data_IF_844263160857
#
_entry.id   IF_844263160857
#
_cell.length_a   1.000
_cell.length_b   1.000
_cell.length_c   1.000
_cell.angle_alpha   90.00
_cell.angle_beta   90.00
_cell.angle_gamma   90.00
#
_symmetry.space_group_name_H-M   'P 1'
#
loop_
_entity.id
_entity.type
_entity.pdbx_description
1 polymer ?
#
# COMPACT_ATOMS: atom_id res chain seq x y z
N UNK A 1 -32.04 -42.74 13.74
CA UNK A 1 -31.04 -42.68 12.36
C UNK A 1 -30.63 -40.92 12.83
N UNK A 2 -30.96 -40.49 13.51
CA UNK A 2 -30.24 -39.17 13.68
C UNK A 2 -29.33 -39.03 14.92
N UNK A 3 -28.81 -40.14 15.09
CA UNK A 3 -27.85 -40.24 16.26
C UNK A 3 -26.44 -40.63 15.66
N UNK A 4 -26.29 -41.09 14.27
CA UNK A 4 -24.73 -41.06 13.68
C UNK A 4 -24.24 -39.79 13.55
N UNK A 5 -22.41 -40.32 13.95
CA UNK A 5 -21.55 -39.21 14.35
C UNK A 5 -21.43 -38.39 12.92
N UNK A 6 -21.87 -39.11 12.38
CA UNK A 6 -22.07 -38.32 10.24
C UNK A 6 -23.10 -37.18 10.21
N UNK A 7 -24.42 -38.11 10.65
CA UNK A 7 -25.73 -37.00 10.78
C UNK A 7 -25.04 -35.50 11.28
N UNK A 8 -24.28 -35.78 12.61
CA UNK A 8 -24.63 -34.67 13.76
C UNK A 8 -23.30 -33.92 13.10
N UNK A 9 -21.99 -34.29 12.06
CA UNK A 9 -21.08 -33.32 12.16
C UNK A 9 -21.63 -32.51 10.58
N UNK A 10 -22.78 -33.09 9.35
CA UNK A 10 -23.02 -32.40 8.47
C UNK A 10 -24.21 -31.58 9.27
N UNK A 11 -24.99 -31.96 9.97
CA UNK A 11 -25.65 -30.95 10.56
C UNK A 11 -25.29 -29.64 11.30
N UNK A 12 -24.09 -29.53 12.05
CA UNK A 12 -22.83 -29.21 12.42
C UNK A 12 -22.37 -27.88 11.09
N UNK A 13 -21.84 -28.52 9.98
CA UNK A 13 -21.40 -27.92 9.14
C UNK A 13 -21.99 -26.82 8.38
N UNK A 14 -23.92 -27.38 8.32
CA UNK A 14 -24.89 -26.03 7.74
C UNK A 14 -24.93 -25.33 8.74
N UNK A 15 -25.38 -25.66 10.22
CA UNK A 15 -25.40 -24.71 11.00
C UNK A 15 -24.33 -23.75 11.39
N UNK A 16 -23.09 -24.20 10.90
CA UNK A 16 -21.79 -22.97 11.02
C UNK A 16 -22.07 -22.50 10.23
N UNK A 17 -21.97 -22.88 8.94
CA UNK A 17 -22.02 -21.85 7.58
C UNK A 17 -23.30 -21.02 7.80
N UNK A 18 -24.62 -21.43 7.99
CA UNK A 18 -25.65 -20.56 8.60
C UNK A 18 -25.50 -19.15 9.52
N UNK A 19 -24.26 -19.66 10.42
CA UNK A 19 -23.80 -18.78 11.75
C UNK A 19 -23.06 -17.76 11.21
N UNK A 20 -22.31 -17.92 10.23
CA UNK A 20 -21.00 -17.43 9.55
C UNK A 20 -21.53 -15.98 8.97
N UNK A 21 -22.74 -16.37 7.99
CA UNK A 21 -23.28 -15.21 7.32
C UNK A 21 -23.78 -13.50 7.84
N UNK A 22 -24.71 -13.69 9.47
CA UNK A 22 -24.77 -12.95 9.97
C UNK A 22 -23.17 -12.13 10.53
N UNK A 23 -22.44 -13.02 11.41
CA UNK A 23 -20.98 -12.54 11.49
C UNK A 23 -19.99 -11.52 10.14
N UNK A 24 -19.92 -12.39 9.02
CA UNK A 24 -19.38 -11.48 7.86
C UNK A 24 -19.85 -10.56 7.77
N UNK A 25 -21.52 -10.59 7.48
CA UNK A 25 -22.27 -8.92 7.60
C UNK A 25 -21.65 -7.62 8.66
N UNK A 26 -21.79 -7.93 10.24
CA UNK A 26 -21.15 -7.38 11.45
C UNK A 26 -20.19 -6.92 10.87
N UNK A 27 -18.98 -8.04 10.29
CA UNK A 27 -17.78 -7.37 10.37
C UNK A 27 -17.36 -6.76 8.88
N UNK A 28 -18.17 -6.55 7.95
CA UNK A 28 -18.06 -5.30 6.84
C UNK A 28 -18.66 -4.08 7.26
N UNK A 29 -19.96 -4.18 7.98
CA UNK A 29 -20.15 -3.12 9.04
C UNK A 29 -19.22 -2.44 9.52
N UNK A 30 -18.61 -2.90 10.36
CA UNK A 30 -17.19 -2.34 10.88
C UNK A 30 -16.18 -1.95 10.44
N UNK A 31 -16.13 -2.17 8.57
CA UNK A 31 -14.95 -2.22 8.15
C UNK A 31 -15.24 -0.92 7.19
N UNK A 32 -16.64 -0.41 7.19
CA UNK A 32 -17.49 0.89 6.38
C UNK A 32 -17.09 1.64 7.41
N UNK A 33 -16.31 1.30 8.86
CA UNK A 33 -16.22 2.51 9.47
C UNK A 33 -14.51 3.28 9.49
N UNK A 34 -14.11 2.78 9.01
CA UNK A 34 -12.55 3.26 8.86
C UNK A 34 -11.49 2.43 8.86
N UNK A 35 -11.55 1.18 9.36
CA UNK A 35 -10.58 0.03 10.14
C UNK A 35 -10.95 -1.18 8.64
N UNK A 36 -9.64 -1.54 8.72
CA UNK A 36 -9.58 -3.06 8.36
C UNK A 36 -9.16 -4.74 9.22
N UNK A 37 -9.92 -5.61 9.05
CA UNK A 37 -9.65 -6.23 9.78
C UNK A 37 -7.81 -7.16 8.96
N UNK A 38 -7.47 -7.35 9.69
CA UNK A 38 -6.15 -7.90 9.91
C UNK A 38 -6.20 -9.36 9.12
N UNK A 39 -5.06 -10.38 8.57
CA UNK A 39 -5.04 -11.15 7.97
C UNK A 39 -6.19 -11.57 7.01
N UNK A 40 -6.76 -10.19 6.55
CA UNK A 40 -7.86 -10.83 5.76
C UNK A 40 -8.98 -11.69 5.89
N UNK A 41 -9.21 -10.90 7.17
CA UNK A 41 -10.29 -12.36 8.45
C UNK A 41 -11.72 -12.38 7.24
N UNK A 42 -12.06 -11.23 6.80
CA UNK A 42 -13.31 -11.32 6.48
C UNK A 42 -13.26 -12.06 5.22
N UNK A 43 -11.99 -11.97 4.11
CA UNK A 43 -12.02 -12.86 2.92
C UNK A 43 -11.78 -14.20 3.58
N UNK A 44 -11.19 -14.82 4.56
CA UNK A 44 -10.58 -16.32 5.16
C UNK A 44 -12.03 -16.50 5.30
N UNK A 45 -13.03 -15.70 6.49
CA UNK A 45 -14.57 -16.60 6.83
C UNK A 45 -15.41 -16.87 5.38
N UNK A 46 -15.49 -16.12 4.43
CA UNK A 46 -15.88 -16.08 3.27
C UNK A 46 -15.57 -17.62 2.71
N UNK A 47 -14.41 -17.49 2.50
CA UNK A 47 -13.49 -18.58 1.73
C UNK A 47 -14.16 -20.36 1.97
N UNK A 48 -14.16 -20.22 4.09
CA UNK A 48 -14.74 -21.06 4.60
C UNK A 48 -15.68 -21.69 4.73
N UNK A 49 -16.62 -20.32 4.58
CA UNK A 49 -18.01 -20.63 4.41
C UNK A 49 -18.39 -21.26 2.88
N UNK A 50 -18.11 -20.94 1.52
CA UNK A 50 -17.79 -21.48 0.71
C UNK A 50 -17.50 -23.51 0.52
N UNK A 51 -16.56 -23.74 1.24
CA UNK A 51 -15.19 -24.88 1.40
C UNK A 51 -17.12 -25.47 1.94
N UNK A 52 -17.58 -24.75 3.07
CA UNK A 52 -18.19 -26.05 3.89
C UNK A 52 -19.08 -26.36 2.92
N UNK A 53 -20.08 -25.29 2.28
CA UNK A 53 -21.05 -25.65 1.19
C UNK A 53 -20.91 -26.71 -0.09
N UNK A 54 -19.63 -26.50 -0.22
CA UNK A 54 -19.12 -27.16 -1.61
C UNK A 54 -18.92 -28.76 -0.63
N UNK A 55 -18.32 -29.18 0.31
CA UNK A 55 -18.30 -30.22 1.09
C UNK A 55 -19.48 -31.08 1.98
N UNK A 56 -20.40 -30.08 2.43
CA UNK A 56 -21.53 -30.36 3.31
C UNK A 56 -22.52 -31.64 2.08
N UNK A 57 -22.68 -31.00 1.00
CA UNK A 57 -23.45 -31.96 0.06
C UNK A 57 -22.75 -33.78 0.11
N UNK A 58 -21.41 -33.44 -0.50
CA UNK A 58 -20.95 -35.21 -0.42
C UNK A 58 -20.58 -35.82 0.62
N UNK A 59 -20.32 -34.98 1.82
CA UNK A 59 -20.22 -36.22 3.24
C UNK A 59 -21.55 -36.23 3.25
N UNK A 60 -22.47 -35.70 3.38
CA UNK A 60 -23.99 -36.50 3.55
C UNK A 60 -24.19 -37.35 2.63
N UNK A 61 -23.44 -37.84 1.31
CA UNK A 61 -24.24 -38.89 0.81
C UNK A 61 -24.58 -40.39 1.51
N UNK A 62 -25.80 -41.09 1.12
CA UNK A 62 -26.40 -42.01 1.95
C UNK A 62 -27.07 -42.25 3.37
N UNK A 63 -27.16 -41.11 4.03
CA UNK A 63 -27.64 -40.44 5.26
C UNK A 63 -29.33 -40.62 4.69
N UNK A 64 -29.91 -40.82 5.60
CA UNK A 64 -30.80 -40.44 5.81
C UNK A 64 -31.38 -39.15 6.64
N UNK A 65 -32.23 -38.36 5.26
CA UNK A 65 -32.27 -37.03 5.88
C UNK A 65 -33.48 -36.56 5.52
N UNK A 66 -34.14 -35.50 6.21
CA UNK A 66 -35.52 -35.02 5.78
C UNK A 66 -35.74 -34.20 4.64
N UNK A 67 -37.07 -34.17 4.10
CA UNK A 67 -36.64 -33.57 2.76
C UNK A 67 -36.20 -32.02 2.58
N UNK A 68 -36.33 -31.29 4.04
CA UNK A 68 -35.72 -29.84 4.25
C UNK A 68 -34.47 -29.71 3.97
N UNK A 69 -33.71 -30.79 4.27
CA UNK A 69 -32.58 -30.73 4.64
C UNK A 69 -32.07 -31.18 3.28
N UNK A 70 -32.45 -32.12 2.22
CA UNK A 70 -31.85 -32.72 1.19
C UNK A 70 -31.80 -31.37 0.04
N UNK A 71 -32.55 -30.68 0.20
CA UNK A 71 -33.56 -29.49 -0.74
C UNK A 71 -32.09 -28.42 -0.19
N UNK A 72 -32.54 -27.99 0.88
CA UNK A 72 -30.86 -27.32 1.80
C UNK A 72 -29.91 -27.28 0.89
N UNK A 73 -29.11 -28.84 1.15
CA UNK A 73 -27.81 -28.84 0.65
C UNK A 73 -27.66 -28.92 -0.54
N UNK A 74 -28.67 -28.75 -1.73
CA UNK A 74 -28.33 -29.09 -2.88
C UNK A 74 -28.64 -27.50 -3.43
N UNK A 75 -29.22 -26.65 -2.70
CA UNK A 75 -29.22 -25.01 -3.22
C UNK A 75 -27.71 -24.65 -2.76
N UNK A 76 -27.29 -24.81 -1.21
CA UNK A 76 -26.39 -24.42 -0.45
C UNK A 76 -24.88 -24.95 -1.57
N UNK A 77 -24.56 -25.99 -2.08
CA UNK A 77 -23.84 -26.48 -2.81
C UNK A 77 -23.70 -25.48 -4.00
N UNK A 78 -24.96 -25.43 -4.87
CA UNK A 78 -25.01 -24.73 -5.98
C UNK A 78 -24.79 -23.03 -6.02
N UNK A 79 -25.26 -22.63 -4.72
CA UNK A 79 -24.98 -21.10 -4.16
C UNK A 79 -23.43 -20.99 -3.76
N UNK A 80 -22.80 -21.90 -3.39
CA UNK A 80 -21.04 -22.16 -3.14
C UNK A 80 -20.25 -22.42 -4.56
N UNK A 81 -20.81 -23.32 -4.91
CA UNK A 81 -20.16 -23.74 -6.33
C UNK A 81 -20.14 -22.09 -7.20
N UNK A 82 -20.80 -21.68 -7.57
CA UNK A 82 -21.00 -20.73 -8.45
C UNK A 82 -20.19 -19.42 -8.17
N UNK A 83 -20.33 -19.14 -6.97
CA UNK A 83 -19.45 -17.85 -6.27
C UNK A 83 -17.64 -18.24 -6.08
N UNK A 84 -17.61 -19.81 -6.14
CA UNK A 84 -16.51 -20.22 -5.73
C UNK A 84 -15.21 -20.28 -7.04
N UNK A 85 -16.22 -20.57 -8.47
CA UNK A 85 -15.41 -20.17 -9.40
C UNK A 85 -15.22 -18.69 -10.01
N UNK A 86 -16.54 -18.16 -9.85
CA UNK A 86 -16.53 -17.08 -11.01
C UNK A 86 -16.47 -15.78 -9.76
N UNK A 87 -16.49 -15.88 -8.79
CA UNK A 87 -16.25 -14.41 -7.27
C UNK A 87 -15.03 -14.76 -6.60
N UNK A 88 -14.86 -15.90 -6.55
CA UNK A 88 -13.60 -16.02 -5.88
C UNK A 88 -12.56 -15.16 -6.02
N UNK A 89 -12.59 -16.04 -7.38
CA UNK A 89 -10.91 -15.19 -8.02
C UNK A 89 -11.07 -13.65 -7.91
N UNK A 90 -12.09 -13.74 -7.97
CA UNK A 90 -12.41 -11.53 -8.67
C UNK A 90 -12.13 -11.39 -6.32
N UNK A 91 -12.90 -12.15 -5.67
CA UNK A 91 -12.31 -11.32 -4.46
C UNK A 91 -11.02 -12.05 -4.03
N UNK A 92 -10.35 -12.53 -4.42
CA UNK A 92 -8.71 -12.67 -4.28
C UNK A 92 -7.61 -11.65 -5.11
N UNK A 93 -8.61 -10.96 -5.61
CA UNK A 93 -7.77 -10.02 -6.59
C UNK A 93 -7.94 -8.64 -5.89
N UNK A 94 -9.62 -8.46 -6.10
CA UNK A 94 -9.60 -6.69 -5.41
C UNK A 94 -10.09 -6.49 -4.04
N UNK A 95 -10.55 -7.58 -3.34
CA UNK A 95 -10.79 -7.85 -2.00
C UNK A 95 -9.70 -8.08 -0.69
N UNK A 96 -8.52 -8.38 -0.77
CA UNK A 96 -7.52 -8.51 0.04
C UNK A 96 -6.45 -6.80 -0.14
N UNK A 97 -5.91 -7.25 0.92
CA UNK A 97 -4.63 -6.11 1.09
C UNK A 97 -3.80 -7.17 1.44
N UNK A 98 -2.48 -6.91 0.78
CA UNK A 98 -1.23 -7.32 1.03
C UNK A 98 -0.80 -6.83 1.98
N UNK A 99 0.32 -7.10 3.16
CA UNK A 99 1.30 -6.24 3.55
C UNK A 99 2.74 -6.18 2.94
N UNK A 100 3.10 -5.05 2.42
CA UNK A 100 4.52 -5.29 2.18
C UNK A 100 5.88 -4.59 2.95
N UNK A 101 5.29 -4.44 3.80
CA UNK A 101 6.04 -4.09 5.27
C UNK A 101 5.88 -3.73 6.77
N UNK A 102 6.66 -4.11 7.59
CA UNK A 102 6.11 -3.97 8.84
C UNK A 102 7.11 -3.29 10.01
N UNK A 103 6.80 -2.17 10.71
CA UNK A 103 7.65 -2.07 11.61
C UNK A 103 6.51 -1.34 13.38
N UNK A 104 6.60 -2.28 13.81
CA UNK A 104 6.13 -2.06 15.32
C UNK A 104 4.73 -1.98 14.96
N UNK A 105 4.05 -1.38 15.36
CA UNK A 105 2.56 -1.29 15.52
C UNK A 105 2.25 -0.67 14.28
N UNK A 106 3.06 -0.01 13.22
CA UNK A 106 3.26 0.11 11.65
C UNK A 106 3.25 -1.22 10.84
N UNK A 107 2.02 -0.77 9.56
CA UNK A 107 2.41 -1.55 8.39
C UNK A 107 1.94 -0.59 7.23
N UNK A 108 2.76 -0.98 6.00
CA UNK A 108 2.63 -0.89 5.02
C UNK A 108 1.46 -2.11 4.00
N UNK A 109 -0.03 -1.09 3.54
CA UNK A 109 -0.34 -1.93 2.85
C UNK A 109 -0.85 -1.84 1.34
N UNK A 110 -0.85 -2.49 0.70
CA UNK A 110 -1.14 -2.36 -0.50
C UNK A 110 -2.68 -2.96 -0.91
N UNK A 111 -3.21 -2.89 -1.72
CA UNK A 111 -4.77 -3.23 -2.33
C UNK A 111 -4.54 -3.44 -4.12
N UNK A 112 -4.77 -4.64 -4.13
CA UNK A 112 -4.38 -4.94 -5.83
C UNK A 112 -4.89 -4.40 -6.55
N UNK A 113 -4.25 -3.97 -7.65
CA UNK A 113 -5.03 -2.74 -8.35
C UNK A 113 -4.23 -1.61 -8.47
N UNK A 114 -3.88 -1.36 -7.20
CA UNK A 114 -3.38 0.16 -6.91
C UNK A 114 -2.05 0.21 -6.49
N UNK A 115 -1.16 1.25 -7.50
CA UNK A 115 0.28 1.21 -7.26
C UNK A 115 0.82 1.91 -5.94
N UNK A 116 0.05 2.18 -5.13
CA UNK A 116 -0.13 2.70 -4.13
C UNK A 116 0.18 1.37 -2.53
N UNK A 117 1.18 1.87 -1.50
CA UNK A 117 0.89 1.67 -0.08
C UNK A 117 0.79 2.47 0.51
N UNK A 118 -0.23 2.29 1.38
CA UNK A 118 -1.19 3.21 2.72
C UNK A 118 -0.42 2.96 3.45
N UNK A 119 0.03 3.25 4.68
CA UNK A 119 0.28 3.45 6.34
C UNK A 119 -0.97 3.01 6.49
N UNK A 120 -0.70 1.91 7.69
CA UNK A 120 -1.96 1.56 8.52
C UNK A 120 -1.50 1.47 9.98
N UNK A 121 -2.03 1.46 11.09
CA UNK A 121 -1.56 1.12 12.32
C UNK A 121 -2.72 -0.22 12.70
N UNK A 122 -1.47 -1.27 13.49
CA UNK A 122 -2.74 -2.35 14.13
C UNK A 122 -2.53 -1.78 15.01
N UNK A 123 -3.95 -1.74 15.47
CA UNK A 123 -5.01 -2.00 16.58
C UNK A 123 -5.58 -3.09 17.15
N UNK A 124 -5.02 -4.12 17.68
CA UNK A 124 -5.37 -5.43 18.05
C UNK A 124 -5.96 -6.34 16.59
N UNK A 125 -7.60 -6.55 16.64
CA UNK A 125 -7.45 -7.68 15.45
C UNK A 125 -8.05 -6.48 13.79
N UNK A 126 -7.95 -5.13 14.30
CA UNK A 126 -7.93 -4.47 12.81
C UNK A 126 -6.22 -3.72 12.70
N UNK A 127 -6.27 -2.72 11.72
CA UNK A 127 -5.66 -1.89 10.58
C UNK A 127 -6.18 -0.65 10.95
N UNK A 128 -5.98 0.28 11.39
CA UNK A 128 -6.60 1.83 10.96
C UNK A 128 -5.61 2.30 10.16
N UNK A 129 -6.60 2.47 8.91
CA UNK A 129 -6.06 3.15 7.98
C UNK A 129 -5.68 5.15 8.17
N UNK A 130 -4.48 5.08 7.59
CA UNK A 130 -3.98 6.33 7.79
C UNK A 130 -3.90 6.98 6.65
N UNK A 131 -3.63 8.59 6.64
CA UNK A 131 -3.81 9.29 5.46
C UNK A 131 -2.72 9.07 4.56
N UNK A 132 -1.61 8.49 4.82
CA UNK A 132 -0.13 8.65 4.92
C UNK A 132 -0.26 7.65 3.53
N UNK A 133 0.26 7.92 1.87
CA UNK A 133 0.90 6.77 1.20
C UNK A 133 1.94 6.85 0.72
N UNK A 134 2.67 5.52 0.30
CA UNK A 134 3.73 6.07 -0.81
C UNK A 134 3.23 5.20 -1.99
N UNK A 135 4.13 6.09 -3.17
CA UNK A 135 3.69 5.10 -4.65
C UNK A 135 4.98 3.96 -4.78
N UNK A 136 4.47 2.49 -5.16
CA UNK A 136 5.05 1.70 -5.16
C UNK A 136 5.26 1.82 -6.74
N UNK A 137 6.66 1.75 -6.88
CA UNK A 137 7.23 1.78 -8.49
C UNK A 137 7.23 0.26 -8.94
N UNK A 138 6.31 -0.84 -8.86
CA UNK A 138 6.94 -1.90 -9.14
C UNK A 138 6.04 -2.49 -9.79
N UNK A 139 7.14 -3.28 -11.47
CA UNK A 139 6.57 -4.10 -12.59
C UNK A 139 7.62 -5.94 -12.19
N UNK A 140 7.53 -5.63 -10.96
CA UNK A 140 8.16 -7.35 -10.26
C UNK A 140 7.90 -7.45 -8.89
N UNK A 141 8.42 -7.81 -8.08
CA UNK A 141 8.17 -8.42 -6.82
C UNK A 141 8.07 -7.02 -5.16
N UNK A 142 7.21 -6.96 -5.16
CA UNK A 142 7.24 -5.27 -4.34
C UNK A 142 7.18 -5.87 -2.99
N UNK A 143 8.82 -6.01 -2.46
CA UNK A 143 9.06 -6.36 -1.30
C UNK A 143 10.02 -4.79 -0.74
N UNK A 144 9.48 -4.40 0.17
CA UNK A 144 10.00 -3.54 0.69
C UNK A 144 11.43 -3.71 2.14
N UNK A 145 12.50 -3.56 1.43
CA UNK A 145 13.57 -3.95 2.26
C UNK A 145 13.56 -3.15 3.60
N UNK A 146 13.67 -2.15 3.67
CA UNK A 146 13.47 -0.92 4.58
C UNK A 146 12.04 -0.02 4.67
N UNK A 147 11.63 -0.72 6.46
CA UNK A 147 10.68 0.47 6.36
C UNK A 147 10.50 0.95 7.73
N UNK A 148 10.45 1.63 8.36
CA UNK A 148 11.04 2.39 9.83
C UNK A 148 9.62 3.56 9.43
N UNK A 149 9.09 3.53 11.08
CA UNK A 149 8.02 4.75 11.51
C UNK A 149 8.29 5.71 12.85
N UNK A 150 9.32 6.48 12.76
CA UNK A 150 9.70 7.31 13.49
C UNK A 150 8.73 8.61 14.28
N UNK A 151 7.79 7.44 15.24
CA UNK A 151 7.13 8.48 15.80
C UNK A 151 7.61 9.72 16.47
N UNK A 152 8.49 9.86 17.19
CA UNK A 152 9.33 11.18 17.97
C UNK A 152 9.41 12.05 17.15
N UNK A 153 10.29 11.71 15.41
CA UNK A 153 10.75 12.94 14.87
C UNK A 153 9.55 12.47 14.00
N UNK A 154 8.25 12.44 13.81
CA UNK A 154 6.47 12.30 12.91
C UNK A 154 6.69 11.78 11.71
N UNK A 155 8.04 11.05 11.57
CA UNK A 155 7.82 10.61 9.72
C UNK A 155 8.34 8.98 10.05
N UNK A 156 7.30 9.08 8.73
CA UNK A 156 7.90 7.74 7.82
C UNK A 156 9.39 7.64 7.08
N UNK A 157 10.17 6.41 6.65
CA UNK A 157 10.91 6.43 6.00
C UNK A 157 11.47 4.69 5.30
N UNK A 158 11.88 4.64 4.24
CA UNK A 158 12.31 3.55 3.52
C UNK A 158 12.98 3.52 1.85
N UNK A 159 13.69 1.85 1.87
CA UNK A 159 14.04 2.11 0.75
C UNK A 159 13.55 0.84 0.54
N UNK A 160 13.86 0.75 -1.30
CA UNK A 160 13.13 -0.99 -1.65
C UNK A 160 14.15 -0.66 -2.65
N UNK A 161 14.90 -2.42 -2.78
CA UNK A 161 16.32 -2.36 -4.31
C UNK A 161 15.97 -2.97 -5.09
N UNK A 162 14.46 -3.28 -5.31
CA UNK A 162 13.67 -4.40 -6.29
C UNK A 162 13.98 -3.97 -7.95
N UNK A 163 13.23 -3.97 -8.11
CA UNK A 163 13.54 -3.97 -9.51
C UNK A 163 13.56 -2.59 -10.56
N UNK A 164 12.63 -1.67 -9.36
CA UNK A 164 13.00 -0.33 -9.32
C UNK A 164 13.71 0.17 -8.14
N UNK A 165 14.30 0.42 -8.16
CA UNK A 165 14.96 1.06 -6.82
C UNK A 165 14.23 2.08 -6.28
N UNK A 166 13.85 2.19 -4.78
CA UNK A 166 12.88 3.30 -4.40
C UNK A 166 13.25 3.48 -3.23
N UNK A 167 12.96 5.05 -2.96
CA UNK A 167 13.37 5.67 -1.16
C UNK A 167 12.37 7.10 -0.99
N UNK A 168 11.97 7.22 0.48
CA UNK A 168 11.44 8.02 0.63
C UNK A 168 11.39 8.41 2.23
N UNK A 169 10.94 9.47 2.39
CA UNK A 169 10.97 10.41 3.53
C UNK A 169 9.87 11.47 3.65
N UNK A 170 8.94 10.85 4.22
CA UNK A 170 7.63 11.20 4.75
C UNK A 170 6.65 11.97 5.53
N UNK A 171 6.36 13.23 6.27
CA UNK A 171 5.87 13.15 7.38
C UNK A 171 4.37 12.71 7.75
N UNK A 172 4.78 12.30 8.93
CA UNK A 172 3.43 11.54 9.44
C UNK A 172 2.64 12.84 10.68
N UNK A 173 3.37 13.57 11.43
CA UNK A 173 2.94 14.39 11.85
C UNK A 173 3.90 15.68 11.71
N UNK A 174 3.04 16.55 10.78
CA UNK A 174 3.88 17.51 10.78
C UNK A 174 4.33 19.17 11.33
N UNK A 175 3.80 18.82 12.79
CA UNK A 175 4.59 19.68 13.93
C UNK A 175 5.60 19.16 14.15
N UNK A 176 5.69 17.66 14.58
CA UNK A 176 7.23 16.53 14.97
C UNK A 176 7.98 16.64 14.26
N UNK A 177 7.92 16.40 12.64
CA UNK A 177 8.47 16.72 11.36
C UNK A 177 9.18 17.85 11.38
N UNK A 178 8.68 19.40 11.28
CA UNK A 178 9.64 20.16 11.50
C UNK A 178 10.17 20.60 12.66
N UNK A 179 10.06 20.12 13.95
CA UNK A 179 10.77 20.33 15.32
C UNK A 179 12.08 19.73 14.88
N UNK A 180 11.83 18.36 14.31
CA UNK A 180 13.44 17.53 14.20
C UNK A 180 13.74 18.02 12.91
N UNK A 181 13.82 19.14 11.98
CA UNK A 181 14.25 19.77 10.64
C UNK A 181 15.33 18.72 10.73
N UNK A 182 16.39 19.41 11.47
CA UNK A 182 18.06 19.23 10.85
C UNK A 182 18.07 17.67 10.83
N UNK A 183 17.78 17.06 11.89
CA UNK A 183 17.40 15.56 11.55
C UNK A 183 17.29 14.71 10.67
N UNK A 184 15.79 15.45 9.99
CA UNK A 184 15.35 15.29 8.71
C UNK A 184 15.99 15.20 7.74
N UNK A 185 16.73 16.44 7.57
CA UNK A 185 17.19 16.69 6.57
C UNK A 185 18.16 15.52 6.48
N UNK A 186 19.33 15.50 7.42
CA UNK A 186 20.71 14.60 7.65
C UNK A 186 19.78 13.08 7.22
N UNK A 187 18.81 12.62 7.70
CA UNK A 187 18.22 11.28 6.99
C UNK A 187 17.63 11.73 5.34
N UNK A 188 17.35 12.46 5.19
CA UNK A 188 17.05 12.34 3.61
C UNK A 188 18.46 11.97 2.75
N UNK A 189 19.53 13.12 2.96
CA UNK A 189 20.30 12.72 2.46
C UNK A 189 20.95 11.77 2.18
N UNK A 190 21.21 11.34 3.66
CA UNK A 190 21.63 9.86 4.06
C UNK A 190 21.06 8.67 3.72
N UNK A 191 19.71 8.31 2.92
CA UNK A 191 19.23 7.64 2.53
C UNK A 191 19.42 7.56 0.84
N UNK A 192 19.63 8.66 0.33
CA UNK A 192 19.83 9.49 -0.76
C UNK A 192 21.17 9.03 -1.18
N UNK A 193 22.26 9.01 -0.52
CA UNK A 193 24.03 8.30 -0.92
C UNK A 193 23.71 6.90 -0.20
N UNK A 194 23.02 6.65 0.11
CA UNK A 194 23.10 4.78 0.48
C UNK A 194 22.18 4.13 -1.34
N UNK A 195 21.55 5.00 -1.90
CA UNK A 195 20.93 4.81 -2.82
C UNK A 195 20.81 5.83 -3.77
N UNK A 196 21.45 6.71 -4.23
CA UNK A 196 21.45 7.46 -5.48
C UNK A 196 20.85 6.98 -6.57
N UNK A 197 19.69 7.93 -7.01
CA UNK A 197 18.53 7.99 -7.67
C UNK A 197 18.81 8.45 -8.71
N UNK A 198 20.25 8.20 -10.11
CA UNK A 198 20.09 8.84 -11.12
C UNK A 198 19.95 7.86 -12.20
N UNK A 199 18.85 6.83 -12.42
CA UNK A 199 19.03 6.12 -13.62
C UNK A 199 17.16 5.96 -13.55
N UNK A 200 17.04 5.68 -14.73
CA UNK A 200 15.57 5.46 -15.53
C UNK A 200 14.82 4.84 -15.07
N UNK A 201 14.86 3.50 -13.80
CA UNK A 201 14.26 3.11 -12.68
C UNK A 201 13.90 2.83 -12.13
N UNK A 202 14.57 4.60 -11.35
CA UNK A 202 15.08 4.62 -10.07
C UNK A 202 14.43 5.64 -9.66
N UNK A 203 13.37 5.80 -8.47
CA UNK A 203 12.14 6.69 -7.47
C UNK A 203 12.35 6.74 -6.24
N UNK A 204 11.55 8.58 -6.27
CA UNK A 204 12.12 8.18 -4.39
C UNK A 204 11.09 9.77 -4.52
N UNK A 205 10.41 9.92 -3.29
CA UNK A 205 9.17 10.71 -2.86
C UNK A 205 10.17 11.41 -1.16
N UNK A 206 10.52 12.67 -1.63
CA UNK A 206 11.11 13.31 -0.07
C UNK A 206 10.75 14.77 0.27
N UNK A 207 9.79 14.71 1.40
CA UNK A 207 9.62 15.77 1.92
C UNK A 207 10.25 16.97 2.45
N UNK A 208 10.91 17.71 2.14
CA UNK A 208 11.39 18.69 3.15
C UNK A 208 11.04 19.38 4.90
N UNK A 209 11.54 19.24 6.02
CA UNK A 209 10.41 19.44 6.89
C UNK A 209 10.21 20.82 7.22
N UNK A 210 11.10 22.01 6.51
CA UNK A 210 10.77 23.50 7.32
C UNK A 210 9.72 23.87 6.30
N UNK A 211 9.50 23.31 4.98
CA UNK A 211 8.45 24.06 3.97
C UNK A 211 7.40 23.29 3.33
N UNK A 212 7.87 21.77 3.72
CA UNK A 212 6.97 20.75 3.36
C UNK A 212 7.00 20.12 1.90
N UNK A 213 7.68 21.18 0.87
CA UNK A 213 7.62 20.97 -0.52
C UNK A 213 8.46 19.53 -0.64
N UNK A 214 7.55 19.18 -1.76
CA UNK A 214 7.89 17.47 -2.29
C UNK A 214 9.09 17.35 -3.29
N UNK A 215 9.85 16.62 -3.30
CA UNK A 215 10.86 15.97 -4.15
C UNK A 215 10.57 14.85 -4.97
N UNK A 216 10.21 14.60 -6.16
CA UNK A 216 9.95 13.50 -6.39
C UNK A 216 11.32 12.93 -8.06
N UNK A 217 12.01 11.82 -7.56
CA UNK A 217 12.47 11.31 -8.34
C UNK A 217 11.37 10.65 -9.72
N UNK A 218 11.56 10.59 -10.52
CA UNK A 218 10.84 9.86 -11.72
C UNK A 218 11.56 9.09 -12.72
N UNK A 219 12.67 8.61 -12.37
CA UNK A 219 13.27 7.98 -13.69
C UNK A 219 13.93 8.23 -14.62
N UNK A 220 14.71 9.64 -14.46
CA UNK A 220 15.67 10.80 -15.34
C UNK A 220 14.85 12.17 -15.22
N UNK A 221 14.18 11.76 -14.76
CA UNK A 221 13.12 13.51 -14.42
C UNK A 221 13.34 13.73 -12.41
N UNK A 222 13.31 14.88 -12.38
CA UNK A 222 12.75 15.29 -10.89
C UNK A 222 12.49 16.28 -10.47
N UNK A 223 11.22 16.08 -10.15
CA UNK A 223 9.85 17.10 -10.01
C UNK A 223 10.01 17.83 -8.50
N UNK A 224 9.71 19.10 -8.69
CA UNK A 224 10.42 19.92 -7.78
C UNK A 224 9.08 20.57 -7.05
N UNK A 225 8.28 20.20 -6.36
CA UNK A 225 6.74 20.83 -6.48
C UNK A 225 6.71 22.19 -5.22
N UNK A 226 6.94 23.45 -5.61
CA UNK A 226 6.50 24.22 -4.22
C UNK A 226 5.12 24.83 -4.72
N UNK A 227 5.49 26.54 -4.53
CA UNK A 227 4.55 27.29 -5.41
C UNK A 227 3.95 27.53 -6.51
N UNK A 228 5.39 26.68 -7.79
CA UNK A 228 5.67 26.32 -9.32
C UNK A 228 6.14 25.04 -9.11
N UNK A 229 5.90 24.08 -9.98
CA UNK A 229 6.39 23.16 -10.62
C UNK A 229 7.79 23.83 -11.77
N UNK A 230 8.75 22.46 -11.02
CA UNK A 230 10.07 22.68 -11.73
C UNK A 230 10.14 21.31 -11.84
N UNK A 231 10.14 21.02 -13.32
CA UNK A 231 11.15 19.92 -13.65
C UNK A 231 12.44 19.75 -14.21
N UNK A 232 13.13 18.82 -13.92
CA UNK A 232 14.75 18.59 -14.21
C UNK A 232 14.45 17.30 -14.45
N UNK A 233 15.14 17.14 -15.89
CA UNK A 233 15.82 16.29 -16.89
C UNK A 233 17.04 16.10 -16.64
N UNK A 234 17.20 15.14 -16.70
CA UNK A 234 19.12 15.25 -16.02
C UNK A 234 19.87 14.00 -17.38
N UNK A 235 18.36 13.41 -17.88
CA UNK A 235 19.07 12.25 -18.66
C UNK A 235 20.25 12.68 -20.08
N UNK A 236 19.61 13.87 -20.51
CA UNK A 236 20.64 14.59 -21.33
C UNK A 236 22.28 14.73 -20.95
N UNK A 237 23.28 14.39 -22.24
CA UNK A 237 24.70 13.81 -22.02
C UNK A 237 25.38 15.08 -21.66
N UNK A 238 25.16 16.40 -21.95
CA UNK A 238 26.46 17.50 -21.77
C UNK A 238 25.16 18.69 -20.76
N UNK A 239 23.97 18.25 -21.15
CA UNK A 239 23.37 19.70 -20.41
C UNK A 239 21.83 18.95 -19.61
N UNK A 240 21.47 19.68 -18.30
CA UNK A 240 20.15 19.66 -17.81
C UNK A 240 19.25 20.38 -18.37
N UNK A 241 17.96 19.84 -18.79
CA UNK A 241 16.98 20.92 -18.46
C UNK A 241 15.88 20.90 -17.61
N UNK A 242 15.69 21.87 -17.25
CA UNK A 242 14.49 22.79 -16.02
C UNK A 242 13.35 23.35 -16.91
N UNK A 243 12.49 22.83 -17.00
CA UNK A 243 11.13 22.90 -17.09
C UNK A 243 10.56 23.80 -16.00
N UNK A 244 10.09 25.06 -16.15
CA UNK A 244 9.61 26.04 -15.11
C UNK A 244 7.57 25.54 -15.81
N UNK A 245 6.99 25.29 -14.53
CA UNK A 245 5.36 24.71 -15.06
C UNK A 245 4.94 26.32 -14.11
N UNK A 246 4.95 27.56 -14.82
CA UNK A 246 4.11 28.71 -14.13
C UNK A 246 3.19 29.10 -15.12
N UNK A 247 2.33 30.05 -15.06
CA UNK A 247 1.39 30.36 -16.06
C UNK A 247 2.39 30.39 -17.29
N UNK A 248 3.13 30.68 -17.62
CA UNK A 248 3.87 30.60 -18.85
C UNK A 248 5.08 29.23 -18.93
N UNK A 249 4.73 28.38 -19.68
CA UNK A 249 5.82 27.12 -19.84
C UNK A 249 7.49 27.82 -20.21
N UNK A 250 8.25 27.76 -19.49
CA UNK A 250 9.25 28.27 -19.87
C UNK A 250 10.45 27.16 -19.54
N UNK A 251 11.31 27.10 -20.21
CA UNK A 251 12.32 25.46 -20.53
C UNK A 251 13.92 26.58 -20.29
N UNK A 252 14.42 26.04 -19.51
CA UNK A 252 16.01 26.74 -19.51
C UNK A 252 16.86 25.52 -19.58
N UNK A 253 18.11 25.74 -20.23
CA UNK A 253 19.48 24.79 -20.42
C UNK A 253 20.25 25.21 -19.45
N UNK A 254 21.05 23.74 -18.59
CA UNK A 254 22.23 24.37 -17.50
C UNK A 254 22.89 23.07 -18.05
N UNK A 255 24.51 23.62 -17.97
CA UNK A 255 25.48 22.55 -17.94
C UNK A 255 24.86 21.48 -16.81
N UNK A 256 25.66 19.86 -17.17
CA UNK A 256 25.15 18.81 -16.76
C UNK A 256 25.75 19.24 -15.02
N UNK A 257 26.91 19.54 -14.62
CA UNK A 257 27.21 19.69 -13.47
C UNK A 257 26.72 21.32 -12.49
N UNK A 258 25.85 22.08 -13.30
CA UNK A 258 25.50 22.98 -12.72
C UNK A 258 24.57 22.52 -11.40
N UNK A 259 24.24 21.28 -11.01
CA UNK A 259 23.55 20.52 -10.09
C UNK A 259 24.92 19.34 -9.45
N UNK A 260 25.11 19.26 -8.39
CA UNK A 260 26.64 18.21 -7.70
C UNK A 260 26.00 17.19 -8.25
N UNK A 261 25.68 16.06 -7.20
CA UNK A 261 25.05 14.92 -6.86
C UNK A 261 23.86 14.80 -7.31
N UNK A 262 23.14 15.81 -7.45
CA UNK A 262 22.09 15.56 -7.92
C UNK A 262 20.58 15.27 -6.30
N UNK A 263 21.56 15.34 -5.20
CA UNK A 263 20.48 14.87 -3.62
C UNK A 263 19.93 16.31 -3.60
N UNK A 264 18.75 15.79 -2.80
CA UNK A 264 17.90 16.40 -2.66
C UNK A 264 18.08 18.06 -1.93
N UNK A 265 19.46 18.05 -1.36
CA UNK A 265 19.49 18.95 -0.55
C UNK A 265 20.36 20.07 -1.80
N UNK A 266 21.08 19.70 -2.58
CA UNK A 266 21.54 20.16 -4.23
C UNK A 266 20.27 20.85 -4.98
N UNK A 267 19.57 19.78 -5.16
CA UNK A 267 18.65 20.41 -6.32
C UNK A 267 18.00 21.51 -5.68
N UNK A 268 17.28 21.19 -4.52
CA UNK A 268 16.82 22.26 -3.46
C UNK A 268 17.20 23.64 -3.35
N UNK A 269 19.18 23.51 -3.44
CA UNK A 269 19.95 24.73 -3.35
C UNK A 269 20.02 25.85 -4.49
N UNK A 270 19.74 24.48 -5.33
CA UNK A 270 19.81 24.95 -7.07
C UNK A 270 18.39 25.49 -7.58
N UNK A 271 17.16 25.16 -7.16
CA UNK A 271 16.11 25.85 -7.38
C UNK A 271 15.86 27.32 -6.45
N UNK A 272 16.45 27.21 -5.07
CA UNK A 272 16.17 28.40 -4.09
C UNK A 272 16.83 29.57 -5.19
N UNK A 273 18.33 29.40 -5.99
CA UNK A 273 18.61 30.03 -6.62
C UNK A 273 18.16 30.76 -7.79
N UNK A 274 17.50 29.97 -8.53
CA UNK A 274 16.80 29.88 -9.95
C UNK A 274 15.74 30.90 -9.40
N UNK A 275 14.86 30.75 -7.75
CA UNK A 275 13.87 31.99 -7.71
C UNK A 275 14.82 33.18 -7.32
N UNK A 276 15.49 33.41 -7.70
CA UNK A 276 16.34 34.32 -7.06
C UNK A 276 17.05 34.79 -5.72
N UNK A 277 16.98 33.39 -4.86
CA UNK A 277 18.16 33.44 -3.66
C UNK A 277 19.57 33.46 -3.96
N UNK A 278 19.77 33.96 -2.69
CA UNK A 278 21.60 33.90 -2.62
C UNK A 278 22.20 32.46 -1.99
N UNK A 279 23.31 31.98 -2.63
CA UNK A 279 24.03 30.92 -2.47
C UNK A 279 24.41 31.12 -0.86
#
# INVERSE_FOLDING_TARGET
MSDSLRYKIVLWMVWVQIALLPVVILMINVTNSGVMWRWNLINNLLVVGYILGLLVLPVSRGLEKPKFLKWWLRIDFWFSIIPAILILPLLFYCGRHFIVAEDGDYVLYESRGVMMARLGKKEGLFIRELSHSIRLYDYGNRKVDCFKVDTLKGCMYGLEYGASPTAWVIPIDSARYHRHASDISVLIDSLYQVQPLLSQKYYGTFVFPDNFVEINYEGGEIVYEDSITYNIDFLGKDSLSVTIFNNDFTQLSFPKNAIGNLSPQEVRTFIEVLKGGQR
#
